data_IF_508295178774
#
_entry.id   IF_508295178774
#
_cell.length_a   1.000
_cell.length_b   1.000
_cell.length_c   1.000
_cell.angle_alpha   90.00
_cell.angle_beta   90.00
_cell.angle_gamma   90.00
#
_symmetry.space_group_name_H-M   'P 1'
#
loop_
_entity.id
_entity.type
_entity.pdbx_description
1 polymer ?
#
# COMPACT_ATOMS: atom_id res chain seq x y z
N UNK A 1 0.64 41.43 -53.61
CA UNK A 1 -1.06 41.40 -52.74
C UNK A 1 -1.01 39.55 -52.73
N UNK A 2 -0.19 39.06 -51.11
CA UNK A 2 -0.74 38.02 -50.82
C UNK A 2 -1.95 37.63 -50.36
N UNK A 3 -2.36 36.07 -50.34
CA UNK A 3 -3.32 36.03 -49.97
C UNK A 3 -3.55 35.19 -48.21
N UNK A 4 -4.21 35.87 -47.82
CA UNK A 4 -5.05 35.26 -46.26
C UNK A 4 -4.59 34.24 -46.18
N UNK A 5 -4.69 33.29 -45.19
CA UNK A 5 -4.74 31.47 -45.00
C UNK A 5 -6.31 31.54 -44.13
N UNK A 6 -6.99 29.76 -44.25
CA UNK A 6 -8.44 29.60 -44.36
C UNK A 6 -8.18 29.85 -43.16
N UNK A 7 -9.46 30.10 -41.96
CA UNK A 7 -9.77 29.95 -40.73
C UNK A 7 -10.19 28.56 -40.11
N UNK A 8 -9.66 28.11 -38.61
CA UNK A 8 -9.58 26.50 -38.55
C UNK A 8 -11.08 26.04 -38.51
N UNK A 9 -11.22 24.84 -38.34
CA UNK A 9 -13.03 24.22 -38.19
C UNK A 9 -13.39 24.47 -36.76
N UNK A 10 -14.55 25.17 -36.69
CA UNK A 10 -15.52 24.77 -35.35
C UNK A 10 -15.58 23.44 -34.20
N UNK A 11 -15.13 23.69 -33.20
CA UNK A 11 -15.10 22.93 -31.86
C UNK A 11 -16.76 21.99 -31.68
N UNK A 12 -16.64 20.95 -31.67
CA UNK A 12 -17.88 20.30 -31.81
C UNK A 12 -18.38 20.26 -30.68
N UNK A 13 -18.98 20.30 -29.98
CA UNK A 13 -19.85 19.74 -28.28
C UNK A 13 -19.79 18.15 -28.00
N UNK A 14 -18.77 17.77 -27.07
CA UNK A 14 -19.56 16.45 -26.53
C UNK A 14 -20.14 16.36 -25.62
N UNK A 15 -21.54 16.04 -26.02
CA UNK A 15 -22.33 15.62 -25.31
C UNK A 15 -22.48 14.19 -25.23
N UNK A 16 -21.96 13.82 -24.02
CA UNK A 16 -22.37 12.47 -23.54
C UNK A 16 -21.41 11.74 -23.13
N UNK A 17 -20.48 11.49 -22.03
CA UNK A 17 -20.10 10.47 -21.10
C UNK A 17 -20.91 10.59 -19.80
N UNK A 18 -21.38 8.79 -19.42
CA UNK A 18 -22.14 8.60 -18.32
C UNK A 18 -21.32 8.64 -16.79
N UNK A 19 -22.24 9.89 -16.09
CA UNK A 19 -21.32 9.74 -15.02
C UNK A 19 -21.40 8.24 -14.21
N UNK A 20 -20.22 7.95 -13.73
CA UNK A 20 -20.19 6.96 -12.38
C UNK A 20 -20.65 6.81 -11.01
N UNK A 21 -21.48 6.41 -10.45
CA UNK A 21 -21.82 6.74 -9.55
C UNK A 21 -21.00 6.11 -8.63
N UNK A 22 -20.43 6.15 -7.34
CA UNK A 22 -20.02 5.38 -6.80
C UNK A 22 -21.09 4.44 -5.86
N UNK A 23 -20.49 3.11 -6.43
CA UNK A 23 -21.28 2.62 -5.32
C UNK A 23 -21.15 1.84 -4.01
N UNK A 24 -21.68 2.25 -2.79
CA UNK A 24 -21.76 1.93 -1.59
C UNK A 24 -21.65 0.33 -1.90
N UNK A 25 -20.19 0.57 -0.47
CA UNK A 25 -19.79 -0.28 0.26
C UNK A 25 -20.67 -0.88 1.09
N UNK A 26 -21.45 -2.31 0.61
CA UNK A 26 -22.34 -3.20 1.40
C UNK A 26 -21.25 -3.80 2.94
N UNK A 27 -21.40 -2.86 3.53
CA UNK A 27 -20.64 -3.72 5.18
C UNK A 27 -21.65 -4.29 5.40
N UNK A 28 -20.99 -6.07 5.31
CA UNK A 28 -22.09 -6.80 5.96
C UNK A 28 -22.06 -6.98 7.44
N UNK A 29 -23.02 -6.09 7.71
CA UNK A 29 -23.92 -6.47 9.00
C UNK A 29 -24.74 -7.56 9.01
N UNK A 30 -24.48 -8.49 10.32
CA UNK A 30 -25.15 -10.39 10.42
C UNK A 30 -25.82 -9.28 12.16
N UNK A 31 -27.25 -9.82 11.70
CA UNK A 31 -28.47 -9.20 12.03
C UNK A 31 -28.31 -10.06 13.61
N UNK A 32 -28.06 -9.24 14.60
CA UNK A 32 -28.83 -9.78 15.86
C UNK A 32 -30.27 -9.84 15.98
N UNK A 33 -31.00 -11.23 15.77
CA UNK A 33 -32.37 -11.81 16.23
C UNK A 33 -32.30 -11.62 17.88
N UNK A 34 -32.92 -11.41 18.81
CA UNK A 34 -33.75 -11.19 19.76
C UNK A 34 -35.28 -11.78 19.35
N UNK A 35 -35.63 -12.57 20.71
CA UNK A 35 -37.26 -13.23 20.89
C UNK A 35 -37.32 -14.38 20.43
N UNK A 36 -37.46 -15.37 21.32
CA UNK A 36 -38.09 -15.01 22.50
C UNK A 36 -38.99 -16.45 22.63
N UNK A 37 -39.07 -17.17 23.45
CA UNK A 37 -40.07 -18.39 23.57
C UNK A 37 -39.56 -19.18 25.15
N UNK A 38 -39.87 -18.90 25.52
CA UNK A 38 -40.53 -19.43 27.17
C UNK A 38 -40.94 -21.23 27.44
N UNK A 39 -40.70 -21.87 28.91
CA UNK A 39 -40.40 -23.32 27.92
C UNK A 39 -41.55 -24.21 28.58
N UNK A 40 -42.04 -25.27 28.54
CA UNK A 40 -43.16 -26.48 28.73
C UNK A 40 -42.86 -27.63 27.99
N UNK A 41 -42.32 -28.62 28.55
CA UNK A 41 -42.77 -30.32 27.64
C UNK A 41 -41.73 -31.34 28.07
N UNK A 42 -41.59 -31.92 28.97
CA UNK A 42 -40.86 -32.98 29.71
C UNK A 42 -39.84 -33.86 28.72
N UNK A 43 -38.80 -33.95 28.97
CA UNK A 43 -37.72 -34.84 28.69
C UNK A 43 -38.00 -36.17 28.71
N UNK A 44 -37.59 -37.14 27.32
CA UNK A 44 -37.38 -38.48 27.37
C UNK A 44 -36.13 -38.68 28.01
N UNK A 45 -35.78 -38.95 29.00
CA UNK A 45 -34.32 -40.24 29.43
C UNK A 45 -34.07 -41.15 28.46
N UNK A 46 -33.01 -41.04 27.46
CA UNK A 46 -32.53 -42.11 26.90
C UNK A 46 -30.83 -41.47 25.88
N UNK A 47 -29.80 -40.88 26.85
CA UNK A 47 -28.73 -40.51 26.13
C UNK A 47 -27.61 -40.78 27.22
N UNK A 48 -27.47 -41.96 28.22
CA UNK A 48 -26.35 -41.97 29.02
C UNK A 48 -25.65 -43.53 28.65
N UNK A 49 -25.04 -43.75 27.30
CA UNK A 49 -24.11 -44.88 27.66
C UNK A 49 -23.21 -44.73 25.86
N UNK A 50 -22.44 -43.34 25.80
CA UNK A 50 -21.54 -43.10 24.70
C UNK A 50 -20.33 -42.23 25.21
N UNK A 51 -20.14 -42.33 26.88
CA UNK A 51 -19.12 -41.87 27.33
C UNK A 51 -18.40 -42.65 28.00
N UNK A 52 -17.74 -43.58 27.51
CA UNK A 52 -16.32 -44.70 27.45
C UNK A 52 -15.90 -44.76 26.61
N UNK A 53 -14.97 -44.32 25.96
CA UNK A 53 -14.22 -43.98 25.09
C UNK A 53 -13.05 -43.62 24.57
N UNK A 54 -12.31 -43.48 25.66
CA UNK A 54 -11.32 -42.51 25.74
C UNK A 54 -10.31 -43.07 24.36
N UNK A 55 -10.34 -42.20 23.53
CA UNK A 55 -9.59 -42.13 22.28
C UNK A 55 -8.70 -40.82 22.58
N UNK A 56 -7.41 -40.81 23.57
CA UNK A 56 -6.69 -39.86 22.99
C UNK A 56 -6.43 -38.55 21.97
N UNK A 57 -7.59 -38.07 21.40
CA UNK A 57 -7.24 -36.90 20.51
C UNK A 57 -6.03 -36.62 20.92
N UNK A 58 -4.57 -37.14 19.68
CA UNK A 58 -3.47 -36.75 20.45
C UNK A 58 -3.22 -35.13 20.33
N UNK A 59 -2.85 -34.55 21.35
CA UNK A 59 -2.16 -33.01 21.86
C UNK A 59 -1.67 -32.71 20.69
N UNK A 60 -2.01 -32.53 19.55
CA UNK A 60 -1.09 -31.97 18.45
C UNK A 60 -0.13 -31.29 18.81
N UNK A 61 0.79 -31.49 18.68
CA UNK A 61 2.38 -30.22 19.21
C UNK A 61 1.97 -28.92 18.97
N UNK A 62 2.64 -27.98 19.77
CA UNK A 62 2.46 -26.69 19.62
C UNK A 62 2.93 -26.47 18.32
N UNK A 63 1.79 -26.32 17.26
CA UNK A 63 1.98 -26.03 15.70
C UNK A 63 1.55 -24.87 15.61
N UNK A 64 1.71 -23.46 15.61
CA UNK A 64 0.68 -22.17 15.63
C UNK A 64 -0.80 -22.52 15.05
N UNK A 65 -1.51 -21.77 14.99
CA UNK A 65 -2.39 -21.56 14.23
C UNK A 65 -2.22 -21.43 12.39
N UNK A 66 -2.73 -21.80 11.71
CA UNK A 66 -1.81 -22.00 10.27
C UNK A 66 -2.50 -20.65 9.54
N UNK A 67 -1.51 -19.65 9.38
CA UNK A 67 -1.75 -18.40 8.94
C UNK A 67 -1.78 -17.19 10.24
N UNK A 68 -1.25 -17.64 11.17
CA UNK A 68 -0.64 -16.59 12.29
C UNK A 68 0.50 -15.72 11.94
N UNK A 69 1.26 -15.79 10.62
CA UNK A 69 2.52 -15.21 10.83
C UNK A 69 2.30 -14.18 9.37
N UNK A 70 1.03 -14.66 9.00
CA UNK A 70 0.45 -14.03 6.96
C UNK A 70 -0.05 -13.06 7.64
N UNK A 71 -1.15 -13.29 9.25
CA UNK A 71 -1.91 -12.25 9.45
C UNK A 71 -1.28 -11.32 10.35
N UNK A 72 -0.25 -11.77 10.97
CA UNK A 72 0.56 -10.96 12.12
C UNK A 72 1.32 -9.58 10.59
N UNK A 73 1.94 -9.85 9.56
CA UNK A 73 2.11 -9.17 8.37
C UNK A 73 1.09 -7.70 8.60
N UNK A 74 0.05 -8.28 8.30
CA UNK A 74 -1.16 -6.93 8.22
C UNK A 74 -1.61 -6.52 9.34
N UNK A 75 -1.21 -6.84 10.47
CA UNK A 75 -1.72 -6.03 12.09
C UNK A 75 -0.96 -5.10 12.29
N UNK A 76 0.54 -5.24 11.20
CA UNK A 76 1.74 -4.76 12.15
C UNK A 76 1.50 -3.29 11.00
N UNK A 77 1.01 -3.13 9.88
CA UNK A 77 0.70 -2.43 9.18
C UNK A 77 -0.48 -1.29 9.42
N UNK A 78 -1.13 -2.20 10.28
CA UNK A 78 -2.67 -1.47 10.45
C UNK A 78 -1.71 -0.68 11.83
N UNK A 79 -0.76 -1.34 12.60
CA UNK A 79 -0.30 -0.43 14.21
C UNK A 79 0.29 0.72 13.36
N UNK A 80 1.31 0.43 12.29
CA UNK A 80 1.79 1.67 11.67
C UNK A 80 0.84 2.72 11.11
N UNK A 81 0.05 3.37 11.85
CA UNK A 81 -0.87 4.14 11.50
C UNK A 81 -0.14 5.41 11.14
N UNK A 82 -0.96 6.39 10.02
CA UNK A 82 -0.45 7.49 9.97
C UNK A 82 0.37 7.30 8.60
N UNK A 83 0.60 6.38 7.55
CA UNK A 83 1.34 6.49 6.41
C UNK A 83 2.46 6.02 6.23
N UNK A 84 3.64 6.33 7.73
CA UNK A 84 5.04 5.64 7.36
C UNK A 84 5.51 4.46 7.14
N UNK A 85 6.59 4.63 6.41
CA UNK A 85 6.75 2.97 6.45
C UNK A 85 7.38 2.05 7.08
N UNK A 86 6.74 1.31 7.73
CA UNK A 86 7.63 0.29 8.70
C UNK A 86 8.94 -0.54 7.98
N UNK A 87 10.03 -0.91 8.90
CA UNK A 87 10.98 -2.19 7.98
C UNK A 87 10.30 -3.35 7.49
N UNK A 88 10.65 -3.40 6.35
CA UNK A 88 10.59 -4.92 5.99
C UNK A 88 11.01 -5.85 6.29
N UNK A 89 10.13 -6.69 6.36
CA UNK A 89 9.65 -8.18 7.04
C UNK A 89 10.21 -8.81 6.38
N UNK A 90 11.56 -9.48 6.17
CA UNK A 90 11.86 -10.36 5.21
C UNK A 90 11.48 -11.48 5.82
N UNK A 91 11.86 -11.59 7.17
CA UNK A 91 11.85 -12.60 7.81
C UNK A 91 10.93 -13.59 8.14
N UNK A 92 9.85 -13.17 8.70
CA UNK A 92 8.22 -13.25 8.80
C UNK A 92 7.94 -13.83 7.10
N UNK A 93 7.64 -12.70 6.42
CA UNK A 93 7.38 -13.73 5.06
C UNK A 93 8.21 -14.60 4.72
N UNK A 94 9.51 -14.69 4.49
CA UNK A 94 9.82 -15.92 4.21
C UNK A 94 9.49 -17.03 4.79
N UNK A 95 8.97 -16.86 6.63
CA UNK A 95 8.69 -17.99 7.36
C UNK A 95 7.12 -18.14 6.72
N UNK A 96 6.46 -17.07 6.83
CA UNK A 96 5.19 -17.67 6.18
C UNK A 96 5.03 -18.36 4.65
N UNK A 97 5.64 -17.88 3.85
CA UNK A 97 5.90 -18.52 2.65
C UNK A 97 6.49 -20.22 3.05
N UNK A 98 7.33 -20.40 3.67
CA UNK A 98 7.68 -21.90 4.22
C UNK A 98 6.88 -22.65 4.30
N UNK A 99 5.90 -22.27 5.64
CA UNK A 99 4.50 -22.66 6.17
C UNK A 99 3.76 -23.03 4.72
N UNK A 100 3.16 -22.21 3.91
CA UNK A 100 2.38 -22.17 2.33
C UNK A 100 3.05 -23.93 1.96
N UNK A 101 4.27 -23.40 1.90
CA UNK A 101 5.25 -24.82 1.27
C UNK A 101 4.47 -25.85 1.70
N UNK A 102 4.94 -25.69 3.13
CA UNK A 102 4.91 -27.48 3.78
C UNK A 102 3.38 -27.51 3.90
N UNK A 103 2.57 -26.57 4.23
CA UNK A 103 1.13 -26.95 3.78
C UNK A 103 0.31 -27.50 2.71
N UNK A 104 1.33 -26.97 1.31
CA UNK A 104 0.86 -27.26 0.21
C UNK A 104 1.58 -28.88 -0.23
N UNK A 105 2.85 -28.90 0.19
CA UNK A 105 3.02 -30.27 0.01
C UNK A 105 2.21 -31.88 0.79
N UNK A 106 2.00 -31.05 1.69
CA UNK A 106 1.08 -32.14 2.67
C UNK A 106 0.19 -32.30 1.89
N UNK A 107 -1.47 -30.97 1.43
CA UNK A 107 -2.24 -31.00 0.72
C UNK A 107 -2.47 -31.84 -0.56
N UNK A 108 -0.98 -32.07 -1.30
CA UNK A 108 -1.11 -32.51 -2.63
C UNK A 108 -0.76 -34.14 -2.01
N UNK A 109 -0.43 -34.25 -1.39
CA UNK A 109 0.00 -36.08 -0.75
C UNK A 109 -0.94 -36.42 -0.54
N UNK A 110 -2.26 -35.90 0.31
CA UNK A 110 -3.61 -35.99 0.46
C UNK A 110 -4.70 -36.40 -0.55
N UNK A 111 -4.16 -34.96 -1.67
CA UNK A 111 -4.96 -35.05 -3.02
C UNK A 111 -4.51 -36.58 -4.06
N UNK A 112 -2.95 -37.08 -3.75
CA UNK A 112 -3.00 -38.29 -4.54
C UNK A 112 -3.77 -39.70 -3.59
N UNK A 113 -3.90 -39.54 -2.33
CA UNK A 113 -4.29 -40.82 -1.55
C UNK A 113 -6.12 -40.64 -1.55
N UNK A 114 -7.06 -39.19 -2.12
CA UNK A 114 -8.22 -39.23 -2.53
C UNK A 114 -8.43 -39.65 -3.62
N UNK A 115 -7.44 -39.88 -4.59
CA UNK A 115 -7.39 -40.47 -5.71
C UNK A 115 -7.75 -41.88 -6.00
N UNK A 116 -7.09 -42.19 -4.98
CA UNK A 116 -6.71 -43.62 -4.56
C UNK A 116 -7.72 -44.32 -3.90
N UNK A 117 -9.14 -43.19 -3.41
CA UNK A 117 -10.14 -43.85 -3.03
C UNK A 117 -10.56 -43.47 -1.88
N UNK A 118 -9.60 -42.69 -0.89
CA UNK A 118 -9.29 -41.87 0.83
C UNK A 118 -10.29 -40.69 0.37
N UNK A 119 -11.66 -40.99 0.10
CA UNK A 119 -12.21 -39.64 0.18
C UNK A 119 -12.62 -38.98 1.00
N UNK A 120 -12.66 -39.82 2.36
CA UNK A 120 -12.83 -38.87 3.64
C UNK A 120 -11.97 -38.01 3.55
N UNK A 121 -10.23 -37.57 3.12
CA UNK A 121 -9.92 -37.00 3.13
C UNK A 121 -9.69 -35.33 2.04
N UNK A 122 -10.88 -35.10 1.62
CA UNK A 122 -11.71 -34.26 0.42
C UNK A 122 -11.72 -32.56 1.46
N UNK A 123 -12.31 -33.33 3.06
CA UNK A 123 -12.88 -31.87 3.84
C UNK A 123 -11.06 -31.22 4.30
N UNK A 124 -10.25 -32.51 4.50
CA UNK A 124 -9.11 -31.50 5.61
C UNK A 124 -8.30 -31.08 3.81
N UNK A 125 -8.38 -31.70 2.74
CA UNK A 125 -7.96 -31.15 1.51
C UNK A 125 -8.49 -29.32 1.25
N UNK A 126 -9.92 -29.21 1.50
CA UNK A 126 -10.30 -28.35 1.20
C UNK A 126 -9.96 -26.91 2.04
N UNK A 127 -9.93 -27.46 3.47
CA UNK A 127 -9.17 -26.39 4.61
C UNK A 127 -8.02 -26.58 4.77
N UNK A 128 -7.52 -26.88 4.03
CA UNK A 128 -5.55 -26.43 3.79
C UNK A 128 -6.08 -25.69 2.39
N UNK A 129 -6.59 -26.13 1.01
CA UNK A 129 -6.85 -24.97 0.53
C UNK A 129 -7.10 -23.49 0.93
N UNK A 130 -8.19 -23.49 1.30
CA UNK A 130 -8.69 -22.08 2.19
C UNK A 130 -7.91 -21.80 2.77
N UNK A 131 -6.54 -22.43 3.72
CA UNK A 131 -5.69 -21.76 4.85
C UNK A 131 -4.98 -21.15 3.55
N UNK A 132 -4.34 -21.54 2.89
CA UNK A 132 -3.35 -21.18 1.63
C UNK A 132 -3.83 -19.65 1.08
N UNK A 133 -5.35 -19.57 -0.08
CA UNK A 133 -5.71 -18.56 -0.28
C UNK A 133 -5.52 -17.53 0.95
N UNK A 134 -6.21 -17.73 1.98
CA UNK A 134 -5.95 -16.73 3.35
C UNK A 134 -4.77 -16.12 3.16
N UNK A 135 -3.87 -16.91 3.49
CA UNK A 135 -2.18 -16.31 3.62
C UNK A 135 -1.70 -15.88 2.49
N UNK A 136 -1.97 -16.45 0.99
CA UNK A 136 -1.76 -15.55 -0.21
C UNK A 136 -2.49 -14.28 0.03
N UNK A 137 -3.72 -14.01 0.64
CA UNK A 137 -4.10 -12.63 0.27
C UNK A 137 -3.56 -12.39 1.17
N UNK A 138 -3.31 -12.46 2.85
CA UNK A 138 -2.81 -11.42 4.04
C UNK A 138 -0.83 -11.09 3.45
N UNK A 139 -0.45 -12.22 2.58
CA UNK A 139 1.10 -11.36 2.46
C UNK A 139 0.71 -10.58 0.87
N UNK A 140 -0.54 -10.84 -0.01
CA UNK A 140 -0.26 -10.06 -1.00
C UNK A 140 -0.89 -8.21 -0.73
N UNK A 141 -1.48 -8.42 0.47
CA UNK A 141 -2.33 -7.28 1.29
C UNK A 141 -1.10 -6.43 1.65
N UNK A 142 -0.13 -7.35 2.72
CA UNK A 142 0.87 -6.74 3.01
C UNK A 142 1.84 -6.28 2.18
N UNK A 143 2.25 -6.69 1.06
CA UNK A 143 3.35 -6.22 -0.02
C UNK A 143 2.16 -4.83 -0.94
N UNK A 144 0.95 -5.26 -0.96
CA UNK A 144 0.48 -4.19 -1.46
C UNK A 144 0.49 -2.08 -0.95
N UNK A 145 -0.32 -2.78 0.08
CA UNK A 145 0.00 -1.45 1.07
C UNK A 145 1.31 -0.67 1.32
N UNK A 146 2.51 -1.44 1.35
CA UNK A 146 3.65 -0.95 1.25
C UNK A 146 4.06 -0.34 -0.28
N UNK A 147 3.74 -0.73 -1.23
CA UNK A 147 4.02 -0.44 -2.31
C UNK A 147 3.14 1.49 -2.49
N UNK A 148 1.54 1.04 -2.12
CA UNK A 148 1.35 2.32 -2.11
C UNK A 148 1.70 3.66 -1.38
N UNK A 149 2.31 2.80 -0.13
CA UNK A 149 2.92 3.80 0.73
C UNK A 149 4.31 4.27 0.63
N UNK A 150 5.08 3.18 -0.50
CA UNK A 150 6.02 3.49 -1.50
C UNK A 150 5.72 5.17 -2.63
N UNK A 151 4.67 4.94 -2.84
CA UNK A 151 3.97 5.46 -4.30
C UNK A 151 4.01 6.91 -3.30
N UNK A 152 3.11 6.92 -2.58
CA UNK A 152 3.10 8.84 -1.52
C UNK A 152 4.59 9.03 -1.38
N UNK A 153 5.36 8.20 -0.58
CA UNK A 153 6.86 9.22 -0.90
C UNK A 153 7.51 9.89 -1.59
N UNK A 154 7.01 9.19 -2.92
CA UNK A 154 7.40 9.87 -4.46
C UNK A 154 6.52 11.47 -4.86
N UNK A 155 5.54 11.16 -4.25
CA UNK A 155 4.80 12.75 -4.10
C UNK A 155 4.97 13.87 -3.12
N UNK A 156 5.42 12.81 -1.49
CA UNK A 156 6.11 14.00 -0.53
C UNK A 156 7.38 14.52 -0.96
N UNK A 157 7.67 13.47 -0.90
CA UNK A 157 9.63 13.85 -0.82
C UNK A 157 10.43 14.42 -2.57
N UNK A 158 9.73 13.77 -3.36
CA UNK A 158 10.02 13.66 -4.74
C UNK A 158 10.75 12.91 -5.24
N UNK A 159 11.99 13.05 -6.26
CA UNK A 159 12.52 11.98 -6.96
C UNK A 159 13.98 10.95 -6.12
N UNK A 160 14.07 11.87 -4.91
CA UNK A 160 15.51 11.42 -3.78
C UNK A 160 15.24 11.39 -2.51
N UNK A 161 14.80 9.56 -2.04
CA UNK A 161 14.26 10.09 -0.97
C UNK A 161 15.26 10.01 0.66
N UNK A 162 15.04 10.21 1.57
CA UNK A 162 16.13 9.86 2.46
C UNK A 162 16.77 8.65 2.89
N UNK A 163 18.22 8.53 3.36
CA UNK A 163 18.21 7.51 3.22
C UNK A 163 17.47 6.60 4.78
N UNK A 164 17.14 7.27 6.27
CA UNK A 164 16.53 6.76 6.83
C UNK A 164 14.88 5.62 6.39
N UNK A 165 14.49 6.28 5.39
CA UNK A 165 13.77 5.39 4.51
C UNK A 165 13.92 4.34 3.83
N UNK A 166 14.56 4.98 3.11
CA UNK A 166 15.31 3.82 1.91
C UNK A 166 15.98 2.55 2.73
N UNK A 167 16.64 2.63 4.08
CA UNK A 167 16.95 1.59 4.87
C UNK A 167 15.49 0.71 5.61
N UNK A 168 14.52 1.06 5.28
CA UNK A 168 13.23 0.07 5.82
C UNK A 168 12.69 -0.51 4.78
N UNK A 169 13.14 -0.12 3.35
CA UNK A 169 12.66 -1.06 1.84
C UNK A 169 13.60 -2.18 1.47
N UNK A 170 12.70 -2.94 0.93
CA UNK A 170 13.85 -3.94 0.61
C UNK A 170 14.30 -4.09 -0.49
N UNK A 171 15.39 -4.64 -1.30
CA UNK A 171 16.00 -4.31 -2.81
C UNK A 171 14.82 -4.23 -3.63
N UNK A 172 13.75 -5.09 -3.96
CA UNK A 172 12.86 -5.48 -5.01
C UNK A 172 11.65 -4.30 -4.77
N UNK A 173 11.59 -3.26 -3.87
CA UNK A 173 10.74 -2.02 -3.08
C UNK A 173 11.45 -1.06 -3.71
N UNK A 174 12.85 -0.80 -4.08
CA UNK A 174 13.79 0.07 -4.22
C UNK A 174 13.42 0.03 -5.16
N UNK A 175 13.79 -1.17 -6.34
CA UNK A 175 13.97 -1.54 -7.56
C UNK A 175 12.78 -0.88 -8.04
N UNK A 176 11.28 -1.16 -7.45
CA UNK A 176 9.92 -0.79 -8.00
C UNK A 176 9.57 0.93 -7.65
N UNK A 177 10.92 1.23 -7.19
CA UNK A 177 10.74 2.70 -6.80
C UNK A 177 11.58 3.46 -7.84
N UNK A 178 12.25 2.92 -8.19
CA UNK A 178 13.29 2.91 -9.74
C UNK A 178 12.39 3.21 -11.09
N UNK A 179 11.65 2.22 -11.31
CA UNK A 179 10.79 2.26 -11.84
C UNK A 179 9.64 2.93 -12.53
N UNK A 180 8.95 3.32 -11.04
CA UNK A 180 7.65 4.15 -10.62
C UNK A 180 7.86 5.59 -10.97
N UNK A 181 9.43 6.36 -10.63
CA UNK A 181 10.28 7.33 -10.29
C UNK A 181 10.34 7.81 -12.24
N UNK A 182 10.56 6.73 -13.01
CA UNK A 182 11.16 6.86 -14.28
C UNK A 182 9.65 6.79 -14.92
N UNK A 183 8.90 5.91 -15.02
CA UNK A 183 7.59 5.91 -15.52
C UNK A 183 6.57 7.21 -15.65
N UNK A 184 6.78 7.65 -14.03
CA UNK A 184 6.34 9.13 -13.71
C UNK A 184 6.89 10.11 -14.50
N UNK A 185 8.18 10.22 -14.52
CA UNK A 185 8.94 11.40 -15.56
C UNK A 185 8.57 11.38 -17.09
N UNK A 186 9.06 10.03 -17.11
CA UNK A 186 8.33 9.92 -18.55
C UNK A 186 7.02 10.62 -19.16
N UNK A 187 5.64 10.23 -18.12
CA UNK A 187 4.56 11.20 -18.23
C UNK A 187 4.66 12.32 -18.22
N UNK A 188 5.57 12.88 -16.89
CA UNK A 188 5.55 14.44 -16.96
C UNK A 188 6.36 15.29 -18.00
N UNK A 189 6.78 14.41 -19.01
CA UNK A 189 7.67 14.93 -19.86
C UNK A 189 6.25 15.01 -21.36
N UNK A 190 5.06 13.91 -21.35
CA UNK A 190 4.82 13.77 -22.34
C UNK A 190 3.17 14.78 -22.39
N UNK A 191 3.41 15.26 -21.11
CA UNK A 191 1.63 16.32 -21.05
C UNK A 191 2.92 18.01 -20.50
N UNK A 192 1.90 18.52 -21.18
CA UNK A 192 2.56 20.10 -20.88
C UNK A 192 2.81 20.69 -22.27
N UNK A 193 3.04 19.70 -23.48
CA UNK A 193 3.30 20.64 -24.83
C UNK A 193 4.85 20.15 -24.62
N UNK A 194 6.15 20.95 -25.27
CA UNK A 194 7.42 20.91 -25.54
C UNK A 194 8.12 21.05 -23.89
N UNK A 195 7.97 22.04 -23.53
CA UNK A 195 8.63 21.94 -21.96
C UNK A 195 8.31 20.83 -20.77
N UNK A 196 7.21 19.92 -21.26
CA UNK A 196 6.58 18.83 -20.15
C UNK A 196 5.66 19.93 -18.71
N UNK A 197 5.08 19.18 -17.75
CA UNK A 197 4.73 19.68 -16.82
C UNK A 197 4.74 18.98 -15.55
N UNK A 198 5.67 19.29 -14.93
CA UNK A 198 5.79 18.74 -13.38
C UNK A 198 4.68 18.71 -12.46
N UNK A 199 3.73 17.58 -12.67
CA UNK A 199 2.80 17.43 -11.89
C UNK A 199 3.18 17.07 -10.36
N UNK A 200 3.89 17.19 -9.35
CA UNK A 200 4.48 17.03 -8.23
C UNK A 200 4.49 18.27 -7.64
N UNK A 201 4.85 19.41 -8.20
CA UNK A 201 4.69 20.66 -7.91
C UNK A 201 3.19 21.65 -7.74
N UNK A 202 3.79 22.82 -7.11
CA UNK A 202 1.83 23.03 -6.56
C UNK A 202 1.23 22.80 -6.12
N UNK A 203 1.16 22.10 -5.23
CA UNK A 203 0.01 21.28 -4.59
C UNK A 203 -0.81 22.12 -3.94
N UNK A 204 -0.51 23.78 -3.40
CA UNK A 204 -0.78 24.42 -2.82
C UNK A 204 -1.00 25.75 -3.65
N UNK A 205 -2.05 26.87 -3.96
CA UNK A 205 -2.05 27.49 -4.84
C UNK A 205 -1.25 28.92 -4.07
N UNK A 206 -0.50 28.84 -4.90
CA UNK A 206 0.48 30.16 -4.82
C UNK A 206 0.14 31.83 -3.96
N UNK A 207 0.56 31.77 -3.31
CA UNK A 207 0.25 33.17 -2.50
C UNK A 207 1.67 34.57 -3.20
N UNK A 208 2.65 34.13 -3.15
CA UNK A 208 3.43 34.92 -4.01
C UNK A 208 4.29 34.52 -4.65
N UNK A 209 5.09 35.32 -5.41
CA UNK A 209 6.22 35.11 -6.44
C UNK A 209 7.29 34.29 -5.53
N UNK A 210 7.76 35.37 -5.21
CA UNK A 210 8.92 34.92 -3.84
C UNK A 210 8.06 34.70 -2.18
N UNK A 211 9.23 34.02 -1.76
CA UNK A 211 9.31 33.58 0.04
C UNK A 211 10.35 33.59 0.54
N UNK A 212 10.38 34.30 1.91
CA UNK A 212 11.65 34.14 2.71
C UNK A 212 11.54 32.66 3.39
N UNK A 213 12.96 32.52 3.19
CA UNK A 213 13.38 31.08 3.55
C UNK A 213 14.35 31.20 4.36
N UNK A 214 14.59 29.99 5.81
CA UNK A 214 15.56 29.48 6.55
C UNK A 214 16.20 28.50 6.05
N UNK A 215 17.37 28.61 5.84
CA UNK A 215 18.23 26.88 5.85
C UNK A 215 18.20 26.30 6.96
N UNK A 216 17.60 25.34 7.17
CA UNK A 216 17.68 24.32 8.73
C UNK A 216 18.93 23.63 8.61
N UNK A 217 19.92 23.46 7.09
CA UNK A 217 20.74 22.62 7.47
C UNK A 217 22.00 22.92 6.07
N UNK A 218 22.90 22.58 6.19
CA UNK A 218 24.13 23.11 5.25
C UNK A 218 23.72 22.13 3.95
N UNK A 219 23.37 23.22 2.37
CA UNK A 219 22.84 22.30 1.15
C UNK A 219 24.74 22.88 0.54
N UNK A 220 25.02 24.19 0.70
CA UNK A 220 25.83 24.34 -0.44
C UNK A 220 25.82 25.38 -1.24
N UNK A 221 26.04 25.25 -2.31
CA UNK A 221 25.88 26.10 -3.40
C UNK A 221 24.82 26.04 -3.97
N UNK A 222 23.57 27.26 -4.90
CA UNK A 222 22.30 26.83 -5.35
C UNK A 222 21.92 27.63 -5.89
N UNK A 223 22.07 26.80 -7.32
CA UNK A 223 21.74 27.81 -8.90
C UNK A 223 20.46 28.45 -9.20
N UNK A 224 20.07 29.59 -9.09
CA UNK A 224 19.18 29.96 -9.79
C UNK A 224 19.20 30.20 -11.58
N UNK A 225 17.60 29.85 -12.06
CA UNK A 225 17.93 30.00 -13.30
C UNK A 225 18.56 31.02 -14.04
N UNK A 226 19.03 32.52 -13.31
CA UNK A 226 19.52 33.96 -13.50
C UNK A 226 20.73 33.08 -14.06
N UNK A 227 21.54 32.05 -13.15
CA UNK A 227 22.99 32.12 -13.06
C UNK A 227 23.47 32.57 -11.53
N UNK A 228 22.69 32.92 -11.09
CA UNK A 228 23.36 33.48 -9.61
C UNK A 228 23.56 32.10 -8.61
N UNK A 229 24.35 31.92 -8.09
CA UNK A 229 24.80 31.09 -7.32
C UNK A 229 24.50 31.46 -5.52
N UNK A 230 23.89 30.95 -4.73
CA UNK A 230 22.68 31.30 -3.84
C UNK A 230 24.10 30.43 -2.62
N UNK A 231 24.62 30.50 -1.65
CA UNK A 231 25.57 29.41 -0.57
C UNK A 231 24.05 29.40 0.32
N UNK A 232 23.68 28.53 0.64
CA UNK A 232 22.45 27.60 1.43
C UNK A 232 23.30 26.80 2.85
N UNK A 233 23.84 28.07 3.66
CA UNK A 233 24.36 27.64 5.13
C UNK A 233 23.25 27.70 6.14
N UNK A 234 23.36 26.63 7.21
CA UNK A 234 22.92 26.36 8.34
C UNK A 234 22.42 27.89 8.92
N UNK A 235 20.93 28.23 9.19
CA UNK A 235 20.08 28.80 10.01
C UNK A 235 20.58 30.82 9.33
N UNK A 236 21.20 30.67 7.69
CA UNK A 236 21.38 31.68 7.25
C UNK A 236 19.53 31.91 6.35
N UNK A 237 19.60 33.09 6.11
CA UNK A 237 18.10 33.39 5.54
C UNK A 237 18.15 33.97 4.16
N UNK A 238 17.25 33.62 3.41
CA UNK A 238 17.50 33.87 1.48
C UNK A 238 15.78 34.25 1.02
N UNK A 239 15.80 35.62 0.12
CA UNK A 239 14.31 36.04 -0.50
C UNK A 239 14.55 35.24 -2.21
N UNK A 240 13.62 33.95 -2.55
CA UNK A 240 14.12 33.43 -3.16
C UNK A 240 12.63 33.14 -3.90
N UNK A 241 12.68 32.91 -5.48
CA UNK A 241 11.76 32.30 -6.17
C UNK A 241 11.20 30.89 -5.46
N UNK A 242 9.70 30.90 -5.35
CA UNK A 242 8.93 30.43 -4.76
C UNK A 242 9.04 28.68 -5.10
N UNK A 243 8.61 28.63 -6.37
CA UNK A 243 8.99 27.81 -7.71
C UNK A 243 10.33 26.88 -7.42
N UNK A 244 11.24 27.66 -7.06
CA UNK A 244 12.58 26.71 -6.79
C UNK A 244 12.95 25.98 -5.46
N UNK A 245 12.29 26.88 -4.29
CA UNK A 245 12.45 26.51 -2.76
C UNK A 245 11.38 25.33 -2.37
N UNK A 246 10.69 25.29 -3.24
CA UNK A 246 9.54 24.10 -3.26
C UNK A 246 9.84 22.72 -2.95
N UNK A 247 10.86 22.25 -3.71
CA UNK A 247 11.40 21.11 -3.41
C UNK A 247 12.27 20.70 -2.53
N UNK A 248 13.07 21.68 -2.03
CA UNK A 248 14.08 21.41 -1.06
C UNK A 248 13.37 22.15 0.58
N UNK A 249 12.35 22.66 0.13
CA UNK A 249 11.11 22.44 1.45
C UNK A 249 10.70 21.30 2.13
N UNK A 250 9.91 20.66 0.88
CA UNK A 250 9.60 19.32 0.87
C UNK A 250 10.63 18.63 1.65
N UNK A 251 11.84 18.66 1.35
CA UNK A 251 12.89 17.46 1.46
C UNK A 251 13.25 18.39 3.32
N UNK A 252 12.72 19.36 3.91
CA UNK A 252 12.88 20.01 4.94
C UNK A 252 14.78 20.59 5.10
N UNK A 253 14.92 20.76 3.68
CA UNK A 253 15.96 21.74 3.49
C UNK A 253 15.72 23.27 3.94
N UNK A 254 14.91 23.67 3.70
CA UNK A 254 14.36 24.99 3.32
C UNK A 254 13.33 25.08 4.42
N UNK A 255 13.27 26.30 5.43
CA UNK A 255 11.72 26.28 6.14
C UNK A 255 11.56 27.45 5.50
N UNK A 256 10.16 27.99 5.15
CA UNK A 256 9.24 29.23 4.61
C UNK A 256 9.14 30.12 6.24
N UNK A 257 9.41 30.58 6.52
CA UNK A 257 9.19 31.72 7.22
C UNK A 257 7.69 32.73 6.85
N UNK A 258 7.01 31.94 7.48
CA UNK A 258 5.48 32.68 7.07
C UNK A 258 5.66 34.01 7.93
N UNK A 259 5.68 35.04 6.96
CA UNK A 259 5.20 36.26 7.78
C UNK A 259 3.73 37.11 7.55
#
# INVERSE_FOLDING_TARGET
MPSLPPRPPKLGNPRGAPRASPARARAWAVPAGRGGVSPGGPAPSAASHWLRGGAAFPRARRGGMAGERAVGLVRELQRAAGGHLPPFRAEELRQALEEMRALYERNQADVSEAKSGRTDLIFLIRFRHCCLLRNQRCIVAYLYDRLLRIRALRWEYGSILPNAIQFHMSAEEVEWFNRYKKSLATYMRSVGGEEGLDLTQDIKPPKSLYIEVRCLRDYGEFEIEDGTTVLLKKNSQHFLPRWKCEQLIRQGVLEHILS
#
